data_IF_146322675384
#
_entry.id   IF_146322675384
#
_cell.length_a   1.000
_cell.length_b   1.000
_cell.length_c   1.000
_cell.angle_alpha   90.00
_cell.angle_beta   90.00
_cell.angle_gamma   90.00
#
_symmetry.space_group_name_H-M   'P 1'
#
loop_
_entity.id
_entity.type
_entity.pdbx_description
1 polymer ?
#
# COMPACT_ATOMS: atom_id res chain seq x y z
N UNK A 1 -40.49 -38.37 27.36
CA UNK A 1 -40.79 -38.10 25.93
C UNK A 1 -40.20 -36.90 25.19
N UNK A 2 -39.74 -37.42 24.18
CA UNK A 2 -39.53 -36.07 23.24
C UNK A 2 -40.26 -36.20 21.92
N UNK A 3 -40.96 -35.19 21.98
CA UNK A 3 -41.96 -35.08 20.72
C UNK A 3 -41.30 -34.57 19.45
N UNK A 4 -41.25 -35.05 18.29
CA UNK A 4 -40.36 -34.67 16.79
C UNK A 4 -41.55 -34.04 15.89
N UNK A 5 -41.33 -33.27 15.70
CA UNK A 5 -41.87 -32.18 14.91
C UNK A 5 -41.42 -32.11 13.39
N UNK A 6 -41.79 -32.72 12.54
CA UNK A 6 -41.52 -32.65 11.40
C UNK A 6 -42.32 -31.53 10.35
N UNK A 7 -41.53 -30.36 9.76
CA UNK A 7 -42.47 -29.75 9.00
C UNK A 7 -41.76 -29.86 7.67
N UNK A 8 -42.86 -30.06 6.59
CA UNK A 8 -42.47 -30.37 4.95
C UNK A 8 -43.67 -29.24 4.62
N UNK A 9 -43.02 -28.92 4.00
CA UNK A 9 -43.09 -27.94 2.69
C UNK A 9 -42.40 -27.43 1.77
N UNK A 10 -41.99 -27.87 0.75
CA UNK A 10 -43.72 -27.68 -0.31
C UNK A 10 -42.64 -26.79 -1.58
N UNK A 11 -42.30 -27.84 -2.78
CA UNK A 11 -42.28 -27.02 -3.86
C UNK A 11 -42.76 -26.53 -4.94
N UNK A 12 -43.33 -24.98 -5.05
CA UNK A 12 -43.77 -24.88 -5.98
C UNK A 12 -43.00 -24.20 -7.37
N UNK A 13 -42.73 -24.92 -8.38
CA UNK A 13 -42.61 -23.97 -9.28
C UNK A 13 -43.49 -23.27 -10.24
N UNK A 14 -43.16 -22.06 -10.39
CA UNK A 14 -44.04 -21.21 -11.06
C UNK A 14 -43.62 -20.31 -11.75
N UNK A 15 -43.56 -20.22 -13.74
CA UNK A 15 -43.10 -19.73 -14.47
C UNK A 15 -43.28 -18.23 -14.66
N UNK A 16 -42.32 -17.57 -15.04
CA UNK A 16 -42.65 -16.16 -15.66
C UNK A 16 -43.79 -14.96 -15.70
N UNK A 17 -43.46 -14.25 -15.17
CA UNK A 17 -44.35 -12.52 -16.33
C UNK A 17 -42.90 -11.58 -15.92
N UNK A 18 -42.77 -10.96 -17.43
CA UNK A 18 -42.15 -9.91 -17.50
C UNK A 18 -42.82 -8.80 -17.07
N UNK A 19 -42.68 -8.19 -16.12
CA UNK A 19 -42.71 -6.47 -15.97
C UNK A 19 -42.30 -5.26 -16.42
N UNK A 20 -43.13 -4.36 -17.05
CA UNK A 20 -42.45 -3.09 -17.85
C UNK A 20 -41.83 -2.62 -16.98
N UNK A 21 -40.67 -1.31 -17.58
CA UNK A 21 -39.80 -0.17 -17.83
C UNK A 21 -40.84 0.73 -16.95
N UNK A 22 -40.53 0.90 -15.81
CA UNK A 22 -40.73 2.47 -15.34
C UNK A 22 -39.85 3.45 -15.19
N UNK A 23 -40.35 4.47 -15.90
CA UNK A 23 -39.13 5.63 -15.87
C UNK A 23 -40.13 6.36 -14.43
N UNK A 24 -39.06 6.99 -13.97
CA UNK A 24 -38.85 7.41 -12.55
C UNK A 24 -38.72 9.71 -13.56
N UNK A 25 -39.59 9.88 -13.13
CA UNK A 25 -39.77 11.48 -13.00
C UNK A 25 -39.00 12.09 -12.12
N UNK A 26 -38.04 13.42 -12.72
CA UNK A 26 -37.05 13.70 -11.97
C UNK A 26 -37.53 14.91 -10.93
N UNK A 27 -37.52 15.08 -9.71
CA UNK A 27 -37.62 16.29 -8.79
C UNK A 27 -36.90 16.04 -7.94
N UNK A 28 -36.10 17.53 -7.76
CA UNK A 28 -35.18 17.96 -6.75
C UNK A 28 -35.86 18.42 -5.46
N UNK A 29 -36.11 18.63 -4.41
CA UNK A 29 -35.38 19.75 -3.69
C UNK A 29 -34.43 19.19 -2.49
N UNK A 30 -33.54 20.17 -2.05
CA UNK A 30 -32.90 20.37 -1.12
C UNK A 30 -33.66 19.77 0.41
N UNK A 31 -33.05 19.09 1.16
CA UNK A 31 -33.30 19.69 2.69
C UNK A 31 -31.25 19.57 3.01
N UNK A 32 -31.44 20.32 3.34
CA UNK A 32 -30.01 20.88 4.47
C UNK A 32 -29.42 20.21 5.37
N UNK A 33 -28.69 19.92 6.16
CA UNK A 33 -28.09 18.95 6.67
C UNK A 33 -26.35 18.70 6.75
N UNK A 34 -26.08 19.51 7.25
CA UNK A 34 -24.10 19.93 7.21
C UNK A 34 -24.75 19.51 8.94
N UNK A 35 -23.94 18.96 9.42
CA UNK A 35 -23.10 18.76 10.56
C UNK A 35 -23.84 17.43 10.79
N UNK A 36 -22.34 16.60 10.69
CA UNK A 36 -22.26 14.89 11.56
C UNK A 36 -21.49 14.16 10.39
N UNK A 37 -20.48 15.07 9.90
CA UNK A 37 -19.40 13.94 8.92
C UNK A 37 -18.22 15.07 9.14
N UNK A 38 -17.55 14.71 10.24
CA UNK A 38 -16.35 15.08 10.43
C UNK A 38 -15.51 14.42 11.88
N UNK A 39 -14.59 13.86 11.97
CA UNK A 39 -13.71 13.46 12.33
C UNK A 39 -13.74 11.58 12.32
N UNK A 40 -13.68 11.05 11.12
CA UNK A 40 -12.61 9.51 10.55
C UNK A 40 -11.34 10.47 10.41
N UNK A 41 -10.60 10.60 11.07
CA UNK A 41 -9.07 10.62 10.12
C UNK A 41 -7.75 9.99 11.37
N UNK A 42 -7.34 8.79 10.51
CA UNK A 42 -6.06 8.24 11.26
C UNK A 42 -5.33 9.06 11.79
N UNK A 43 -4.64 9.18 12.55
CA UNK A 43 -3.48 9.44 13.44
C UNK A 43 -2.36 8.40 13.15
N UNK A 44 -1.71 9.38 11.91
CA UNK A 44 -0.44 8.82 11.26
C UNK A 44 -0.07 10.46 10.54
N UNK A 45 0.41 10.55 11.31
CA UNK A 45 1.53 11.90 11.00
C UNK A 45 1.48 12.60 9.38
N UNK A 46 0.84 13.27 9.30
CA UNK A 46 0.61 14.31 8.48
C UNK A 46 0.50 15.82 8.31
N UNK A 47 -0.04 16.41 9.71
CA UNK A 47 -0.35 17.92 9.37
C UNK A 47 1.39 18.61 9.22
N UNK A 48 2.22 18.41 9.66
CA UNK A 48 3.16 19.14 9.47
C UNK A 48 4.15 19.22 8.24
N UNK A 49 3.84 17.99 6.85
CA UNK A 49 4.34 18.19 5.63
C UNK A 49 3.43 18.77 5.03
N UNK A 50 2.26 19.09 4.87
CA UNK A 50 1.37 20.14 4.75
C UNK A 50 1.76 21.82 5.02
N UNK A 51 1.91 21.65 5.94
CA UNK A 51 2.80 23.18 6.60
C UNK A 51 4.45 23.38 5.84
N UNK A 52 4.84 22.54 5.59
CA UNK A 52 6.40 22.67 4.86
C UNK A 52 6.71 22.83 3.38
N UNK A 53 5.23 22.22 3.02
CA UNK A 53 4.74 22.65 1.10
C UNK A 53 4.18 23.71 1.00
N UNK A 54 3.73 24.15 2.08
CA UNK A 54 2.85 25.50 2.17
C UNK A 54 3.98 26.71 2.17
N UNK A 55 5.17 26.67 2.64
CA UNK A 55 6.27 27.44 3.13
C UNK A 55 6.82 27.39 1.78
N UNK A 56 7.63 25.82 1.25
CA UNK A 56 8.13 25.93 0.31
C UNK A 56 7.61 26.50 -0.77
N UNK A 57 5.94 26.57 -1.12
CA UNK A 57 5.17 26.64 -2.26
C UNK A 57 5.19 28.70 -2.42
N UNK A 58 5.68 29.27 -1.53
CA UNK A 58 5.63 30.66 -1.69
C UNK A 58 7.11 30.93 -1.16
N UNK A 59 7.85 30.14 -1.66
CA UNK A 59 9.72 30.62 -1.68
C UNK A 59 9.26 30.66 -2.97
N UNK A 60 9.77 32.10 -3.59
CA UNK A 60 9.52 32.23 -5.17
C UNK A 60 11.18 31.44 -5.21
N UNK A 61 11.44 30.56 -7.00
CA UNK A 61 12.77 30.49 -7.20
C UNK A 61 13.48 30.97 -7.87
N UNK A 62 12.89 32.41 -8.38
CA UNK A 62 13.71 33.63 -8.39
C UNK A 62 14.84 34.26 -7.14
N UNK A 63 15.04 33.67 -6.12
CA UNK A 63 15.14 34.32 -4.76
C UNK A 63 16.95 33.15 -3.75
N UNK A 64 17.12 32.35 -4.43
CA UNK A 64 18.58 31.65 -4.59
C UNK A 64 19.41 32.60 -5.51
N UNK A 65 19.44 33.42 -5.43
CA UNK A 65 20.91 33.96 -6.19
C UNK A 65 21.60 34.22 -4.80
N UNK A 66 22.82 32.58 -5.56
CA UNK A 66 23.80 32.52 -4.45
C UNK A 66 24.68 34.24 -5.00
N UNK A 67 24.98 35.14 -4.03
CA UNK A 67 25.64 36.54 -4.48
C UNK A 67 27.26 36.15 -4.82
N UNK A 68 27.11 35.42 -6.22
CA UNK A 68 28.89 35.22 -6.24
C UNK A 68 28.61 34.48 -8.11
N UNK A 69 29.32 35.42 -9.27
CA UNK A 69 28.69 34.61 -10.09
C UNK A 69 29.41 33.57 -10.57
N UNK A 70 29.64 33.48 -11.27
CA UNK A 70 30.80 32.06 -12.24
C UNK A 70 32.27 32.08 -11.61
N UNK A 71 32.31 33.05 -11.20
CA UNK A 71 34.34 33.25 -10.61
C UNK A 71 34.24 32.74 -9.42
N UNK A 72 33.43 32.92 -8.65
CA UNK A 72 33.31 32.17 -7.01
C UNK A 72 33.00 30.80 -7.09
N UNK A 73 32.32 30.44 -7.90
CA UNK A 73 31.98 28.76 -8.24
C UNK A 73 33.31 28.85 -9.14
N UNK A 74 34.26 28.80 -9.31
CA UNK A 74 36.02 28.69 -10.26
C UNK A 74 36.96 29.03 -9.09
N UNK A 75 36.24 29.91 -7.96
CA UNK A 75 37.22 30.13 -7.32
C UNK A 75 37.59 28.93 -5.78
N UNK A 76 36.04 28.20 -5.26
CA UNK A 76 35.69 27.48 -4.73
C UNK A 76 36.32 26.09 -5.28
N UNK A 77 36.09 26.09 -6.48
CA UNK A 77 36.76 24.55 -7.10
C UNK A 77 38.29 24.23 -7.46
N UNK A 78 39.03 25.38 -7.62
CA UNK A 78 40.63 25.78 -7.45
C UNK A 78 41.16 25.47 -5.97
N UNK A 79 40.12 25.77 -4.57
CA UNK A 79 40.74 25.63 -3.40
C UNK A 79 40.65 24.39 -3.13
N UNK A 80 39.68 23.68 -4.10
CA UNK A 80 39.42 22.08 -3.07
C UNK A 80 40.32 20.87 -3.73
N UNK A 81 41.20 21.42 -4.48
CA UNK A 81 42.33 20.41 -5.34
C UNK A 81 43.72 21.08 -5.99
N UNK A 82 44.52 21.75 -4.89
CA UNK A 82 45.85 22.29 -5.23
C UNK A 82 46.82 21.67 -5.51
N UNK A 83 46.65 20.30 -5.68
CA UNK A 83 47.68 19.40 -6.10
C UNK A 83 47.82 18.27 -7.23
N UNK A 84 47.09 18.24 -8.29
CA UNK A 84 46.74 17.71 -9.48
C UNK A 84 47.42 18.83 -10.60
N UNK A 85 48.75 18.18 -10.82
CA UNK A 85 49.07 18.30 -12.69
C UNK A 85 48.59 17.97 -13.22
N UNK A 86 48.46 18.66 -14.22
CA UNK A 86 47.73 17.89 -15.43
C UNK A 86 49.03 17.10 -16.28
N UNK A 87 50.08 17.13 -16.53
CA UNK A 87 50.91 16.60 -17.26
C UNK A 87 51.42 15.09 -16.69
N UNK A 88 50.92 14.31 -15.66
CA UNK A 88 51.35 13.02 -15.00
C UNK A 88 50.12 11.96 -15.41
N UNK A 89 49.22 12.12 -16.65
CA UNK A 89 48.43 11.29 -16.80
C UNK A 89 48.85 10.15 -18.58
N UNK A 90 50.09 9.93 -17.96
CA UNK A 90 50.56 9.04 -19.33
C UNK A 90 49.79 7.66 -18.52
N UNK A 91 48.74 7.21 -19.48
CA UNK A 91 47.84 5.81 -18.93
C UNK A 91 48.84 4.95 -19.33
N UNK A 92 49.58 4.00 -18.75
CA UNK A 92 50.00 2.88 -19.16
C UNK A 92 49.05 1.74 -19.81
N UNK A 93 48.95 1.59 -21.01
CA UNK A 93 47.75 0.56 -21.28
C UNK A 93 48.57 -0.64 -21.63
N UNK A 94 48.22 -1.25 -20.24
CA UNK A 94 48.26 -2.69 -19.76
C UNK A 94 47.07 -3.20 -19.98
N UNK A 95 47.09 -4.47 -20.65
CA UNK A 95 45.68 -5.41 -21.48
C UNK A 95 45.49 -5.58 -20.13
N UNK A 96 44.11 -4.85 -20.03
CA UNK A 96 42.84 -5.18 -19.03
C UNK A 96 43.05 -6.97 -18.96
N UNK A 97 43.40 -8.06 -18.38
CA UNK A 97 43.27 -9.29 -17.92
C UNK A 97 41.78 -9.33 -17.10
N UNK A 98 40.77 -10.03 -17.44
CA UNK A 98 39.86 -10.09 -16.51
C UNK A 98 39.13 -9.12 -16.21
N UNK A 99 37.66 -8.42 -17.21
CA UNK A 99 37.39 -8.00 -16.28
C UNK A 99 35.99 -8.59 -14.95
N UNK A 100 36.45 -8.28 -13.93
CA UNK A 100 35.24 -8.70 -13.14
C UNK A 100 34.10 -9.08 -13.57
N UNK A 101 33.42 -10.08 -13.73
CA UNK A 101 32.02 -10.15 -14.28
C UNK A 101 31.16 -9.50 -12.95
N UNK A 102 30.76 -8.96 -12.98
CA UNK A 102 29.56 -8.23 -11.98
C UNK A 102 28.23 -8.87 -12.59
N UNK A 103 28.11 -9.75 -11.16
CA UNK A 103 26.74 -10.65 -11.78
C UNK A 103 25.89 -9.72 -11.20
N UNK A 104 24.73 -10.17 -11.61
CA UNK A 104 23.52 -9.28 -11.74
C UNK A 104 23.13 -9.18 -10.60
N UNK A 105 22.71 -8.64 -9.65
CA UNK A 105 22.43 -8.84 -7.99
C UNK A 105 21.14 -10.06 -7.97
N UNK A 106 21.01 -10.98 -6.97
CA UNK A 106 19.72 -11.82 -7.09
C UNK A 106 18.30 -11.22 -6.67
N UNK A 107 17.77 -11.78 -6.96
CA UNK A 107 16.26 -11.08 -6.78
C UNK A 107 15.58 -11.10 -5.12
N UNK A 108 16.87 -11.80 -4.68
CA UNK A 108 16.58 -12.18 -2.97
C UNK A 108 17.31 -10.88 -2.45
N UNK A 109 18.53 -10.83 -3.13
CA UNK A 109 19.54 -9.49 -2.54
C UNK A 109 18.40 -7.78 -2.63
N UNK A 110 18.02 -7.96 -3.44
CA UNK A 110 16.91 -6.58 -4.28
C UNK A 110 15.70 -6.57 -3.42
N UNK A 111 15.65 -8.04 -2.65
CA UNK A 111 14.38 -7.81 -2.12
C UNK A 111 14.84 -7.36 -0.59
N UNK A 112 16.28 -8.22 0.01
CA UNK A 112 16.40 -7.38 1.43
C UNK A 112 16.89 -6.17 1.32
N UNK A 113 17.43 -5.55 0.09
CA UNK A 113 17.87 -4.15 0.04
C UNK A 113 17.04 -3.26 0.31
N UNK A 114 15.48 -3.30 -0.94
CA UNK A 114 14.52 -2.75 -0.67
C UNK A 114 13.52 -2.78 0.84
N UNK A 115 13.84 -4.16 1.59
CA UNK A 115 13.03 -4.15 2.89
C UNK A 115 14.20 -3.25 3.77
N UNK A 116 15.55 -2.90 3.79
CA UNK A 116 16.06 -1.79 4.38
C UNK A 116 16.20 -0.68 4.39
N UNK A 117 15.77 -0.59 3.15
CA UNK A 117 15.42 0.81 2.49
C UNK A 117 14.15 1.34 3.27
N UNK A 118 12.63 0.25 3.11
CA UNK A 118 11.82 0.84 3.51
C UNK A 118 11.52 0.74 5.44
N UNK A 119 12.52 -0.27 5.99
CA UNK A 119 12.87 -0.01 7.33
C UNK A 119 13.60 1.32 8.08
N UNK A 120 14.37 1.81 6.93
CA UNK A 120 15.05 2.90 7.17
C UNK A 120 14.29 4.08 6.96
N UNK A 121 13.15 4.45 6.22
CA UNK A 121 12.10 4.64 5.78
C UNK A 121 11.00 4.87 7.25
N UNK A 122 11.19 4.08 8.01
CA UNK A 122 9.70 4.27 8.99
C UNK A 122 9.35 3.25 9.10
N UNK A 123 8.87 2.46 8.11
CA UNK A 123 8.08 1.48 7.69
C UNK A 123 7.93 0.47 9.37
N UNK A 124 6.61 0.12 9.75
CA UNK A 124 6.02 -0.74 10.56
C UNK A 124 6.92 -1.56 10.51
N UNK A 125 7.37 -2.70 11.77
CA UNK A 125 7.40 -3.72 11.67
C UNK A 125 6.67 -4.62 11.20
N UNK A 126 5.66 -5.04 11.44
CA UNK A 126 4.45 -5.55 11.08
C UNK A 126 3.85 -5.70 9.40
N UNK A 127 4.45 -4.26 9.15
CA UNK A 127 4.02 -4.25 7.74
C UNK A 127 5.36 -4.77 7.02
N UNK A 128 6.14 -4.71 7.37
CA UNK A 128 7.71 -4.80 6.62
C UNK A 128 7.46 -6.65 7.03
N UNK A 129 7.12 -7.31 7.90
CA UNK A 129 7.24 -8.85 8.02
C UNK A 129 6.21 -9.33 7.06
N UNK A 130 4.82 -8.57 7.15
CA UNK A 130 4.08 -9.75 5.87
C UNK A 130 4.17 -9.20 4.34
N UNK A 131 5.37 -8.54 4.25
CA UNK A 131 6.07 -7.87 2.85
C UNK A 131 6.91 -8.76 2.54
N UNK A 132 8.17 -8.90 3.11
CA UNK A 132 9.21 -9.89 3.50
C UNK A 132 8.82 -11.60 3.10
N UNK A 133 7.62 -11.90 4.05
CA UNK A 133 7.26 -13.04 3.24
C UNK A 133 6.61 -13.57 2.19
N UNK A 134 5.88 -12.10 1.40
CA UNK A 134 5.46 -12.20 -0.15
C UNK A 134 6.60 -12.13 -1.02
N UNK A 135 8.02 -11.31 -1.00
CA UNK A 135 9.07 -11.36 -1.58
C UNK A 135 9.65 -12.65 -1.51
N UNK A 136 9.93 -12.89 -0.60
CA UNK A 136 10.80 -14.35 0.20
C UNK A 136 10.22 -15.39 -1.31
N UNK A 137 8.84 -15.45 -1.20
CA UNK A 137 8.10 -16.36 -1.71
C UNK A 137 8.25 -16.12 -3.45
N UNK A 138 8.37 -14.95 -3.30
CA UNK A 138 8.17 -14.54 -5.05
C UNK A 138 10.05 -14.97 -5.49
N UNK A 139 11.23 -14.62 -4.34
CA UNK A 139 12.40 -15.06 -5.42
C UNK A 139 13.21 -15.99 -5.10
N UNK A 140 12.37 -17.36 -4.37
CA UNK A 140 12.56 -18.09 -4.09
C UNK A 140 11.76 -18.68 -5.56
N UNK A 141 10.80 -18.65 -6.17
CA UNK A 141 10.47 -18.96 -7.67
C UNK A 141 11.53 -18.07 -8.74
N UNK A 142 11.79 -16.85 -8.71
CA UNK A 142 12.53 -16.31 -9.30
C UNK A 142 13.92 -15.95 -8.97
N UNK A 143 15.25 -16.57 -8.74
CA UNK A 143 16.37 -16.12 -8.01
C UNK A 143 16.93 -15.44 -8.85
N UNK A 144 16.83 -14.76 -10.13
CA UNK A 144 17.04 -13.53 -11.25
C UNK A 144 15.47 -12.74 -11.16
N UNK A 145 15.89 -11.71 -11.06
CA UNK A 145 14.14 -10.79 -11.27
C UNK A 145 13.83 -10.36 -12.41
N UNK A 146 12.55 -11.26 -13.00
CA UNK A 146 12.13 -11.55 -13.97
C UNK A 146 12.04 -9.98 -14.82
N UNK A 147 12.30 -9.26 -15.58
CA UNK A 147 12.45 -8.54 -16.78
C UNK A 147 10.71 -9.05 -17.64
N UNK A 148 10.24 -9.71 -17.95
CA UNK A 148 9.40 -10.15 -18.38
C UNK A 148 7.74 -9.70 -18.16
N UNK A 149 7.16 -9.18 -18.83
CA UNK A 149 5.86 -9.27 -17.75
C UNK A 149 5.00 -10.33 -17.65
N UNK A 150 5.27 -11.25 -18.67
CA UNK A 150 4.46 -12.87 -18.53
C UNK A 150 4.44 -13.48 -17.64
N UNK A 151 6.05 -13.31 -17.24
CA UNK A 151 6.24 -14.18 -15.92
C UNK A 151 5.93 -13.64 -14.76
N UNK A 152 5.70 -12.84 -14.52
CA UNK A 152 5.20 -11.46 -13.36
C UNK A 152 3.65 -11.87 -13.57
N UNK A 153 3.16 -11.96 -14.18
CA UNK A 153 1.57 -12.10 -14.67
C UNK A 153 1.51 -13.52 -14.43
N UNK A 154 2.11 -14.43 -14.69
CA UNK A 154 2.14 -15.92 -14.64
C UNK A 154 2.32 -16.31 -13.00
N UNK A 155 3.31 -15.18 -12.52
CA UNK A 155 3.15 -15.89 -11.05
C UNK A 155 2.03 -15.15 -10.50
N UNK A 156 1.32 -14.02 -10.61
CA UNK A 156 0.11 -13.53 -10.02
C UNK A 156 -1.02 -14.12 -10.39
N UNK A 157 -1.10 -14.69 -11.52
CA UNK A 157 -2.40 -15.84 -11.59
C UNK A 157 -2.60 -16.83 -10.93
N UNK A 158 -1.05 -17.90 -9.99
CA UNK A 158 -1.33 -18.86 -9.52
C UNK A 158 -2.06 -18.67 -8.47
N UNK A 159 -2.39 -17.26 -7.67
CA UNK A 159 -2.85 -16.94 -6.29
C UNK A 159 -5.03 -16.87 -7.05
N UNK A 160 -5.50 -17.40 -6.21
CA UNK A 160 -6.63 -17.57 -6.64
C UNK A 160 -7.50 -16.00 -6.15
N UNK A 161 -8.40 -15.25 -6.94
CA UNK A 161 -8.52 -14.57 -6.64
C UNK A 161 -10.28 -14.39 -5.95
N UNK A 162 -11.16 -15.34 -6.50
CA UNK A 162 -12.20 -15.37 -5.36
C UNK A 162 -13.54 -14.68 -4.56
N UNK A 163 -12.27 -14.76 -3.23
CA UNK A 163 -12.41 -14.44 -2.26
C UNK A 163 -11.45 -13.58 -1.00
N UNK A 164 -10.02 -13.76 -1.37
CA UNK A 164 -9.50 -13.64 -0.81
C UNK A 164 -8.37 -12.20 -1.58
N UNK A 165 -8.18 -10.92 -1.12
CA UNK A 165 -6.98 -10.04 -2.06
C UNK A 165 -5.77 -10.57 -2.30
N UNK A 166 -5.35 -11.76 -2.38
CA UNK A 166 -3.63 -12.22 -1.64
C UNK A 166 -3.07 -11.55 -3.29
N UNK A 167 -3.50 -11.85 -4.40
CA UNK A 167 -3.14 -11.66 -5.77
C UNK A 167 -2.77 -10.37 -5.87
N UNK A 168 -3.64 -9.11 -5.40
CA UNK A 168 -3.63 -7.93 -5.25
C UNK A 168 -2.51 -7.50 -4.44
N UNK A 169 -2.55 -7.78 -3.18
CA UNK A 169 -1.56 -7.89 -2.12
C UNK A 169 -0.03 -8.15 -2.40
N UNK A 170 0.13 -9.54 -3.38
CA UNK A 170 1.22 -9.63 -4.46
C UNK A 170 1.53 -8.24 -5.16
N UNK A 171 0.68 -8.36 -5.97
CA UNK A 171 0.68 -7.04 -6.91
C UNK A 171 1.33 -5.66 -6.33
N UNK A 172 1.23 -5.75 -5.80
CA UNK A 172 1.40 -4.17 -4.50
C UNK A 172 2.52 -4.42 -3.89
N UNK A 173 3.23 -5.25 -3.66
CA UNK A 173 4.11 -6.02 -2.70
C UNK A 173 4.84 -5.70 -4.25
N UNK A 174 5.07 -6.47 -4.77
CA UNK A 174 6.40 -6.36 -6.50
C UNK A 174 6.11 -5.11 -7.07
N UNK A 175 5.33 -4.36 -6.89
CA UNK A 175 4.95 -3.01 -7.68
C UNK A 175 5.74 -2.41 -6.99
N UNK A 176 6.36 -2.21 -5.68
CA UNK A 176 7.42 -1.60 -5.00
C UNK A 176 8.18 -2.12 -4.63
N UNK A 177 8.32 -3.52 -4.51
CA UNK A 177 9.71 -3.83 -5.38
C UNK A 177 9.91 -3.15 -6.65
N UNK A 178 9.78 -3.84 -7.74
CA UNK A 178 10.15 -3.25 -9.41
C UNK A 178 10.43 -1.76 -9.04
N UNK A 179 9.33 -1.13 -8.40
CA UNK A 179 9.87 0.47 -8.03
C UNK A 179 10.89 1.13 -7.62
N UNK A 180 11.64 0.27 -6.79
CA UNK A 180 12.79 0.49 -6.06
C UNK A 180 13.97 0.25 -6.90
N UNK A 181 13.67 -1.56 -7.38
CA UNK A 181 14.99 -1.65 -8.08
C UNK A 181 14.80 -0.60 -9.56
N UNK A 182 14.44 -0.37 -10.16
CA UNK A 182 13.87 0.56 -11.49
C UNK A 182 13.89 2.05 -10.74
N UNK A 183 14.54 2.27 -9.66
CA UNK A 183 14.00 3.78 -9.52
C UNK A 183 15.28 5.04 -10.95
N UNK A 184 16.01 4.17 -11.07
CA UNK A 184 17.37 5.05 -11.93
C UNK A 184 17.02 5.41 -13.19
N UNK A 185 15.79 3.91 -13.67
CA UNK A 185 15.12 4.13 -15.21
C UNK A 185 13.93 3.36 -14.50
N UNK A 186 13.02 4.06 -14.57
CA UNK A 186 11.65 3.69 -14.50
C UNK A 186 10.87 3.18 -15.40
N UNK A 187 11.41 3.77 -16.81
CA UNK A 187 10.41 3.26 -18.00
C UNK A 187 10.67 1.89 -18.50
N UNK A 188 11.90 1.32 -17.88
CA UNK A 188 12.02 -0.15 -17.86
C UNK A 188 11.10 -1.09 -17.09
N UNK A 189 10.51 -0.55 -16.18
CA UNK A 189 9.97 -1.22 -14.90
C UNK A 189 9.09 -2.05 -15.80
N UNK A 190 8.90 -3.44 -15.74
CA UNK A 190 8.28 -4.53 -16.27
C UNK A 190 6.86 -4.51 -15.82
N UNK A 191 6.29 -4.21 -14.42
CA UNK A 191 4.76 -3.89 -13.58
C UNK A 191 4.59 -3.05 -13.90
N UNK A 192 5.02 -1.31 -15.03
CA UNK A 192 4.05 -0.55 -15.91
C UNK A 192 2.94 -1.31 -16.89
N UNK A 193 3.94 -2.76 -17.47
CA UNK A 193 2.93 -3.67 -18.07
C UNK A 193 1.98 -4.59 -17.52
N UNK A 194 2.36 -4.43 -16.51
CA UNK A 194 1.25 -5.55 -15.61
C UNK A 194 -0.15 -5.01 -15.32
N UNK A 195 -1.28 -5.29 -15.54
CA UNK A 195 -2.23 -4.97 -14.84
C UNK A 195 -2.70 -5.26 -13.84
N UNK A 196 -3.04 -3.97 -12.94
CA UNK A 196 -3.41 -4.19 -11.63
C UNK A 196 -4.75 -5.25 -11.34
N UNK A 197 -4.50 -6.32 -10.41
CA UNK A 197 -5.63 -7.35 -10.62
C UNK A 197 -6.82 -6.63 -9.75
N UNK A 198 -7.95 -6.88 -10.39
CA UNK A 198 -9.55 -6.42 -10.17
C UNK A 198 -10.18 -7.27 -9.15
N UNK A 199 -10.15 -7.23 -8.08
CA UNK A 199 -11.12 -7.81 -6.94
C UNK A 199 -12.34 -7.04 -6.41
N UNK A 200 -13.53 -7.74 -6.77
CA UNK A 200 -14.75 -7.28 -6.09
C UNK A 200 -14.69 -7.34 -4.59
N UNK A 201 -14.60 -6.80 -3.93
CA UNK A 201 -15.10 -6.17 -2.66
C UNK A 201 -16.05 -7.21 -2.12
N UNK A 202 -16.33 -7.94 -1.79
CA UNK A 202 -17.73 -8.69 -0.90
C UNK A 202 -17.50 -7.64 -0.10
N UNK A 203 -18.99 -7.10 -0.15
CA UNK A 203 -19.33 -6.21 1.41
C UNK A 203 -19.51 -7.08 2.39
N UNK A 204 -18.09 -6.79 3.03
CA UNK A 204 -18.16 -7.38 4.62
C UNK A 204 -19.90 -7.71 5.15
N UNK A 205 -19.77 -8.69 5.97
CA UNK A 205 -20.71 -8.69 6.43
C UNK A 205 -21.24 -8.05 7.47
N UNK A 206 -22.08 -6.93 7.28
CA UNK A 206 -22.45 -6.26 8.36
C UNK A 206 -23.19 -6.66 9.61
N UNK A 207 -23.20 -6.15 10.56
CA UNK A 207 -24.50 -6.51 11.66
C UNK A 207 -25.77 -5.66 11.10
N UNK A 208 -26.68 -6.61 10.48
CA UNK A 208 -28.00 -5.59 11.15
C UNK A 208 -28.26 -4.91 11.82
N UNK A 209 -29.61 -3.84 11.89
CA UNK A 209 -29.64 -3.29 13.12
C UNK A 209 -30.31 -4.27 14.32
N UNK A 210 -31.04 -5.41 13.65
CA UNK A 210 -31.66 -6.53 14.73
C UNK A 210 -30.39 -7.09 15.50
N UNK A 211 -29.64 -7.70 14.17
CA UNK A 211 -28.57 -8.38 14.44
C UNK A 211 -27.85 -7.54 16.11
N UNK A 212 -27.61 -6.35 15.62
CA UNK A 212 -26.88 -5.50 16.65
C UNK A 212 -27.54 -5.52 18.14
N UNK A 213 -29.02 -5.68 18.16
CA UNK A 213 -29.71 -5.58 19.42
C UNK A 213 -29.96 -6.65 19.75
N UNK A 214 -29.61 -8.06 19.29
CA UNK A 214 -29.28 -8.93 19.79
C UNK A 214 -28.30 -9.10 20.12
N UNK A 215 -27.37 -8.60 19.80
CA UNK A 215 -26.31 -8.66 20.48
C UNK A 215 -26.11 -8.03 22.04
N UNK A 216 -26.40 -7.01 21.51
CA UNK A 216 -26.67 -6.25 22.89
C UNK A 216 -27.31 -6.96 24.05
N UNK A 217 -28.65 -7.42 23.75
CA UNK A 217 -29.41 -8.10 24.67
C UNK A 217 -28.89 -9.59 25.21
N UNK A 218 -27.53 -10.14 24.44
CA UNK A 218 -27.18 -11.13 25.21
C UNK A 218 -25.64 -11.01 25.88
N UNK A 219 -25.05 -9.93 25.68
CA UNK A 219 -24.34 -9.22 26.96
C UNK A 219 -24.33 -9.44 28.41
N UNK A 220 -23.84 -9.97 29.40
CA UNK A 220 -24.29 -10.15 30.51
C UNK A 220 -23.43 -10.12 31.20
N UNK A 221 -22.21 -9.55 30.78
CA UNK A 221 -20.92 -8.93 31.91
C UNK A 221 -20.62 -7.61 31.57
N UNK A 222 -20.16 -6.57 32.81
CA UNK A 222 -19.92 -5.25 32.57
C UNK A 222 -18.57 -4.71 31.55
N UNK A 223 -17.73 -5.93 31.69
CA UNK A 223 -16.26 -6.07 30.44
C UNK A 223 -16.95 -5.97 29.24
N UNK A 224 -17.79 -7.08 28.75
CA UNK A 224 -18.09 -7.41 27.38
C UNK A 224 -19.23 -6.06 27.03
N UNK A 225 -20.04 -5.37 27.91
CA UNK A 225 -20.52 -3.90 27.55
C UNK A 225 -19.19 -2.56 27.44
N UNK A 226 -18.22 -2.86 28.16
CA UNK A 226 -17.54 -1.59 27.96
C UNK A 226 -16.80 -2.07 26.36
N UNK A 227 -16.43 -3.57 25.79
CA UNK A 227 -15.90 -3.81 24.86
C UNK A 227 -17.08 -3.61 23.78
N UNK A 228 -18.22 -3.79 23.96
CA UNK A 228 -18.99 -3.56 22.63
C UNK A 228 -19.17 -1.91 22.90
N UNK A 229 -19.37 -1.63 23.83
CA UNK A 229 -19.21 0.24 23.68
C UNK A 229 -18.19 0.63 22.96
N UNK A 230 -16.76 0.03 23.71
CA UNK A 230 -15.42 0.12 22.70
C UNK A 230 -15.81 0.39 21.10
N UNK A 231 -16.24 -1.08 20.65
CA UNK A 231 -16.29 -1.40 18.78
C UNK A 231 -17.61 -0.68 18.71
N UNK A 232 -18.88 -0.17 18.71
CA UNK A 232 -19.78 0.03 18.07
C UNK A 232 -20.08 1.86 18.50
N UNK A 233 -19.89 2.12 20.05
CA UNK A 233 -20.01 3.34 20.52
C UNK A 233 -18.56 4.27 19.74
N UNK A 234 -17.69 4.00 20.28
CA UNK A 234 -16.38 4.50 20.10
C UNK A 234 -15.84 4.05 18.90
N UNK A 235 -16.15 2.96 18.09
CA UNK A 235 -15.36 2.78 16.55
C UNK A 235 -13.89 2.21 17.27
N UNK A 236 -13.52 1.98 18.40
CA UNK A 236 -12.15 1.58 18.29
C UNK A 236 -12.10 0.01 17.52
N UNK A 237 -10.66 -0.17 16.79
CA UNK A 237 -10.30 -0.98 16.97
C UNK A 237 -9.69 -1.86 17.63
N UNK A 238 -9.90 -3.27 16.88
CA UNK A 238 -10.12 -4.44 17.94
C UNK A 238 -8.81 -4.25 18.61
N UNK A 239 -7.61 -3.92 18.59
CA UNK A 239 -6.25 -3.92 19.45
C UNK A 239 -6.33 -2.62 20.22
N UNK A 240 -6.87 -1.79 19.80
CA UNK A 240 -7.03 -0.38 20.30
C UNK A 240 -7.85 -0.47 22.11
N UNK A 241 -8.71 -0.88 21.65
CA UNK A 241 -9.58 -1.29 23.23
C UNK A 241 -9.17 -2.10 23.49
N UNK A 242 -8.08 -3.16 23.22
CA UNK A 242 -7.22 -4.26 24.25
C UNK A 242 -6.44 -3.39 24.55
N UNK A 243 -5.93 -2.22 24.29
CA UNK A 243 -4.84 -1.42 24.92
C UNK A 243 -5.22 -0.76 26.14
N UNK A 244 -6.75 -0.09 26.45
CA UNK A 244 -7.14 0.60 27.14
C UNK A 244 -6.72 0.21 28.23
N UNK A 245 -6.30 0.94 29.17
CA UNK A 245 -6.30 1.23 30.84
C UNK A 245 -6.65 2.40 31.12
N UNK A 246 -7.23 1.67 32.37
CA UNK A 246 -7.85 2.73 33.07
C UNK A 246 -6.45 3.55 33.69
N UNK A 247 -6.50 4.62 34.03
CA UNK A 247 -5.44 5.32 35.05
C UNK A 247 -6.23 5.86 36.20
#
# INVERSE_FOLDING_TARGET
MATKVFIKCGAGLSRGQAKPSRKRPAKGKQYDGQLLIALGHDAGHIPFYKQLITILEHVKPDSLAFPGGPEVQEAIMRQLRPDIKPSELIIGLEKPSSKPSISLPSTQEIADAYLTYMEDGGAAEGYLKVRARKLRFFARQYPQLPTDPQLIRAYLRQFKTADVPTRQDQWKALTALYKYAYQDNPNDNPMLKVDKPRFRKKSGQRLSRDQAKLLLSAIKTDPEWALVTCYFGLRFRRVEAERLRFG
#
